data_IF_258467333179
#
_entry.id   IF_258467333179
#
_cell.length_a   1.000
_cell.length_b   1.000
_cell.length_c   1.000
_cell.angle_alpha   90.00
_cell.angle_beta   90.00
_cell.angle_gamma   90.00
#
_symmetry.space_group_name_H-M   'P 1'
#
loop_
_entity.id
_entity.type
_entity.pdbx_description
1 polymer ?
#
# COMPACT_ATOMS: atom_id res chain seq x y z
N UNK A 1 -13.53 -28.69 -1.25
CA UNK A 1 -11.97 -29.36 -1.70
C UNK A 1 -11.23 -27.91 -2.76
N UNK A 2 -10.82 -27.07 -1.97
CA UNK A 2 -11.10 -25.77 -1.85
C UNK A 2 -9.43 -25.25 -1.30
N UNK A 3 -9.00 -26.11 -0.73
CA UNK A 3 -7.63 -26.25 -0.10
C UNK A 3 -6.42 -25.79 -1.54
N UNK A 4 -6.06 -26.21 -2.23
CA UNK A 4 -5.00 -26.09 -3.48
C UNK A 4 -4.70 -24.97 -4.09
N UNK A 5 -6.42 -24.13 -4.42
CA UNK A 5 -6.24 -22.98 -4.86
C UNK A 5 -5.73 -21.74 -4.21
N UNK A 6 -6.45 -21.60 -2.76
CA UNK A 6 -5.81 -21.00 -2.05
C UNK A 6 -4.56 -21.06 -1.78
N UNK A 7 -3.85 -22.53 -1.42
CA UNK A 7 -2.79 -21.96 -0.74
C UNK A 7 -1.69 -21.36 -2.26
N UNK A 8 -2.20 -22.26 -3.21
CA UNK A 8 -1.57 -21.39 -4.66
C UNK A 8 -1.58 -19.79 -4.32
N UNK A 9 -2.81 -19.68 -4.44
CA UNK A 9 -2.59 -17.65 -4.49
C UNK A 9 -1.90 -17.29 -3.63
N UNK A 10 -1.81 -17.45 -2.35
CA UNK A 10 -1.30 -17.38 -1.29
C UNK A 10 0.69 -17.36 -1.12
N UNK A 11 1.09 -18.47 -1.73
CA UNK A 11 2.26 -18.92 -2.12
C UNK A 11 2.95 -17.47 -3.28
N UNK A 12 1.77 -17.43 -4.29
CA UNK A 12 2.52 -16.31 -5.14
C UNK A 12 2.07 -15.01 -4.63
N UNK A 13 1.54 -14.89 -3.63
CA UNK A 13 1.45 -13.27 -2.99
C UNK A 13 2.38 -12.90 -1.58
N UNK A 14 3.60 -14.05 -1.48
CA UNK A 14 4.32 -14.22 -0.79
C UNK A 14 5.74 -13.82 -1.33
N UNK A 15 6.61 -13.35 -0.73
CA UNK A 15 7.79 -12.81 -1.70
C UNK A 15 8.54 -13.62 -2.39
N UNK A 16 8.63 -15.26 -1.21
CA UNK A 16 9.47 -16.04 -2.33
C UNK A 16 8.72 -16.97 -3.72
N UNK A 17 7.35 -16.91 -3.59
CA UNK A 17 6.85 -17.38 -4.41
C UNK A 17 6.52 -16.36 -5.87
N UNK A 18 6.66 -15.09 -5.42
CA UNK A 18 6.92 -14.60 -6.27
C UNK A 18 8.29 -14.17 -7.10
N UNK A 19 9.87 -14.72 -6.63
CA UNK A 19 10.69 -14.90 -7.41
C UNK A 19 10.66 -16.15 -7.81
N UNK A 20 9.79 -17.39 -7.98
CA UNK A 20 9.55 -18.52 -8.56
C UNK A 20 8.54 -17.92 -9.37
N UNK A 21 7.65 -17.37 -9.87
CA UNK A 21 6.83 -16.52 -10.91
C UNK A 21 7.72 -16.13 -11.47
N UNK A 22 8.30 -14.98 -11.43
CA UNK A 22 9.41 -14.30 -12.28
C UNK A 22 10.52 -15.28 -12.94
N UNK A 23 11.43 -16.40 -11.82
CA UNK A 23 12.34 -16.95 -12.90
C UNK A 23 11.61 -17.75 -13.78
N UNK A 24 10.17 -18.66 -13.81
CA UNK A 24 9.17 -19.36 -14.52
C UNK A 24 9.30 -18.17 -15.85
N UNK A 25 8.60 -17.07 -15.62
CA UNK A 25 8.69 -16.30 -16.67
C UNK A 25 9.98 -15.49 -17.62
N UNK A 26 10.59 -15.55 -17.25
CA UNK A 26 11.95 -15.34 -17.49
C UNK A 26 12.44 -16.52 -18.62
N UNK A 27 12.05 -17.63 -17.87
CA UNK A 27 12.85 -19.22 -18.30
C UNK A 27 11.94 -19.21 -19.99
N UNK A 28 10.72 -18.98 -19.47
CA UNK A 28 9.58 -19.61 -20.68
C UNK A 28 10.11 -18.19 -21.93
N UNK A 29 10.52 -17.19 -21.87
CA UNK A 29 10.36 -15.84 -22.45
C UNK A 29 11.52 -16.60 -23.55
N UNK A 30 13.11 -16.92 -22.74
CA UNK A 30 14.10 -17.40 -23.14
C UNK A 30 14.08 -18.10 -24.11
N UNK A 31 13.00 -19.41 -24.03
CA UNK A 31 12.42 -20.74 -24.55
C UNK A 31 11.79 -20.50 -25.22
N UNK A 32 10.84 -19.83 -25.40
CA UNK A 32 9.51 -19.75 -26.38
C UNK A 32 9.58 -18.81 -27.61
N UNK A 33 9.19 -18.95 -28.80
CA UNK A 33 9.07 -17.98 -29.95
C UNK A 33 8.28 -16.69 -29.77
N UNK A 34 9.05 -15.64 -30.53
CA UNK A 34 9.23 -14.33 -29.82
C UNK A 34 7.37 -14.10 -29.12
N UNK A 35 6.28 -14.53 -30.67
CA UNK A 35 5.18 -14.22 -29.68
C UNK A 35 4.25 -14.98 -28.41
N UNK A 36 4.95 -16.06 -28.32
CA UNK A 36 4.12 -16.81 -27.32
C UNK A 36 5.28 -15.99 -26.23
N UNK A 37 6.59 -15.89 -25.85
CA UNK A 37 7.27 -15.29 -25.22
C UNK A 37 6.69 -14.07 -24.61
N UNK A 38 5.95 -13.05 -25.29
CA UNK A 38 5.55 -11.95 -25.45
C UNK A 38 4.35 -12.08 -24.62
N UNK A 39 3.08 -12.90 -24.79
CA UNK A 39 1.94 -12.91 -24.23
C UNK A 39 2.60 -13.82 -22.93
N UNK A 40 3.69 -14.54 -22.27
CA UNK A 40 4.14 -14.67 -21.01
C UNK A 40 4.73 -13.74 -20.53
N UNK A 41 5.49 -13.02 -21.01
CA UNK A 41 5.52 -11.45 -20.13
C UNK A 41 4.78 -11.08 -19.56
N UNK A 42 3.93 -10.52 -21.12
CA UNK A 42 2.45 -9.89 -20.55
C UNK A 42 1.54 -10.09 -19.47
N UNK A 43 1.20 -11.13 -19.42
CA UNK A 43 0.40 -12.04 -18.15
C UNK A 43 1.11 -11.94 -17.05
N UNK A 44 2.40 -12.26 -16.98
CA UNK A 44 3.22 -12.17 -15.58
C UNK A 44 3.40 -10.71 -14.78
N UNK A 45 3.35 -9.66 -15.84
CA UNK A 45 3.51 -8.41 -15.74
C UNK A 45 2.68 -7.63 -14.97
N UNK A 46 1.27 -8.45 -15.38
CA UNK A 46 -0.13 -8.14 -14.63
C UNK A 46 -0.37 -9.15 -13.63
N UNK A 47 0.04 -10.11 -13.40
CA UNK A 47 0.09 -10.82 -11.95
C UNK A 47 1.05 -10.16 -11.17
N UNK A 48 2.15 -9.51 -11.63
CA UNK A 48 3.29 -9.35 -10.88
C UNK A 48 2.82 -7.92 -10.13
N UNK A 49 2.04 -6.78 -10.93
CA UNK A 49 1.04 -5.94 -10.47
C UNK A 49 0.13 -6.06 -9.59
N UNK A 50 -0.66 -7.04 -9.67
CA UNK A 50 -1.61 -7.35 -8.87
C UNK A 50 -1.21 -7.70 -7.18
N UNK A 51 0.09 -8.74 -6.98
CA UNK A 51 0.08 -8.99 -6.19
C UNK A 51 1.30 -7.60 -5.24
N UNK A 52 1.88 -6.87 -6.30
CA UNK A 52 2.28 -5.35 -5.67
C UNK A 52 1.57 -4.30 -4.78
N UNK A 53 -0.03 -4.78 -5.76
CA UNK A 53 -1.04 -3.65 -5.07
C UNK A 53 -1.88 -4.21 -4.11
N UNK A 54 -1.67 -5.88 -3.97
CA UNK A 54 -2.34 -6.50 -2.60
C UNK A 54 -1.43 -6.60 -1.77
N UNK A 55 0.31 -6.46 -1.74
CA UNK A 55 1.03 -6.21 -0.91
C UNK A 55 0.86 -4.74 -0.31
N UNK A 56 0.91 -3.80 -1.06
CA UNK A 56 0.87 -2.37 -0.64
C UNK A 56 -0.38 -1.99 0.25
N UNK A 57 -1.51 -2.36 -0.27
CA UNK A 57 -2.64 -2.04 0.62
C UNK A 57 -2.64 -2.61 1.72
N UNK A 58 -2.03 -3.84 2.21
CA UNK A 58 -1.94 -4.60 3.59
C UNK A 58 -1.12 -3.58 4.47
N UNK A 59 0.02 -3.64 3.68
CA UNK A 59 1.47 -2.92 4.36
C UNK A 59 0.74 -1.21 4.75
N UNK A 60 0.35 -1.08 4.00
CA UNK A 60 -0.59 0.41 4.46
C UNK A 60 -1.96 0.79 5.41
N UNK A 61 -2.65 -0.37 5.39
CA UNK A 61 -3.51 -0.73 6.31
C UNK A 61 -2.60 -0.53 7.81
N UNK A 62 -1.83 -1.71 7.61
CA UNK A 62 -0.86 -2.14 8.79
C UNK A 62 -0.59 -1.19 9.33
N UNK A 63 0.27 0.39 8.57
CA UNK A 63 0.52 1.16 9.11
C UNK A 63 -0.46 2.25 9.42
N UNK A 64 -1.70 2.36 9.10
CA UNK A 64 -2.30 3.45 9.22
C UNK A 64 -3.17 2.68 10.96
N UNK A 65 -2.99 1.28 10.96
CA UNK A 65 -3.80 0.69 12.27
C UNK A 65 -2.60 0.93 13.54
N UNK A 66 -1.22 0.85 13.20
CA UNK A 66 -0.34 1.96 14.37
C UNK A 66 -0.35 2.85 14.61
N UNK A 67 -0.74 3.39 13.62
CA UNK A 67 -0.34 5.06 13.94
C UNK A 67 -1.64 5.30 14.70
N UNK A 68 -3.27 5.07 14.05
CA UNK A 68 -4.30 5.01 14.99
C UNK A 68 -4.00 4.78 16.14
N UNK A 69 -3.41 3.46 16.75
CA UNK A 69 -3.08 3.47 18.12
C UNK A 69 -2.03 4.29 19.03
N UNK A 70 -1.25 4.58 18.09
CA UNK A 70 -0.44 5.47 19.18
C UNK A 70 -1.02 7.31 18.85
N UNK A 71 -1.94 7.21 17.86
CA UNK A 71 -3.45 8.59 18.38
C UNK A 71 -4.03 8.60 19.43
N UNK A 72 -4.24 7.67 19.54
CA UNK A 72 -5.25 6.99 20.69
C UNK A 72 -4.36 6.71 21.97
N UNK A 73 -3.29 6.85 22.26
CA UNK A 73 -2.60 6.08 23.30
C UNK A 73 -1.56 7.87 23.68
N UNK A 74 -1.56 8.69 22.64
CA UNK A 74 -0.90 10.11 22.84
C UNK A 74 -1.72 11.04 23.50
N UNK A 75 -2.09 11.68 24.39
CA UNK A 75 -2.91 11.91 25.11
C UNK A 75 -2.74 13.96 24.21
N UNK A 76 -1.68 14.25 23.98
CA UNK A 76 -1.14 15.79 23.44
C UNK A 76 -1.96 15.42 21.31
N UNK A 77 -1.84 14.21 20.97
CA UNK A 77 -2.82 13.64 19.79
C UNK A 77 -3.70 14.00 19.44
N UNK A 78 -4.61 14.70 18.70
CA UNK A 78 -6.10 14.70 18.47
C UNK A 78 -6.57 13.40 17.53
N UNK A 79 -7.78 13.14 17.82
CA UNK A 79 -8.06 11.74 17.56
C UNK A 79 -8.88 11.88 16.18
N UNK A 80 -8.94 13.46 15.60
CA UNK A 80 -9.87 13.77 14.37
C UNK A 80 -9.18 13.04 13.25
N UNK A 81 -8.10 13.13 13.19
CA UNK A 81 -7.32 12.06 11.80
C UNK A 81 -7.33 10.77 12.08
N UNK A 82 -7.99 9.94 13.09
CA UNK A 82 -8.38 9.06 12.75
C UNK A 82 -9.25 8.15 11.90
N UNK A 83 -8.96 7.33 10.77
CA UNK A 83 -10.16 6.94 10.03
C UNK A 83 -10.34 7.59 8.64
N UNK A 84 -9.67 8.73 8.29
CA UNK A 84 -9.88 9.85 7.30
C UNK A 84 -9.54 9.39 6.17
N UNK A 85 -9.02 7.91 6.46
CA UNK A 85 -8.90 7.47 4.58
C UNK A 85 -10.11 7.26 4.31
N UNK A 86 -11.11 7.08 5.04
CA UNK A 86 -12.47 6.22 4.24
C UNK A 86 -13.80 7.34 4.03
N UNK A 87 -12.93 8.67 4.15
CA UNK A 87 -13.73 10.29 4.10
C UNK A 87 -13.70 10.48 2.39
N UNK A 88 -14.27 11.18 1.76
CA UNK A 88 -14.20 11.84 0.47
C UNK A 88 -12.93 12.75 0.06
N UNK A 89 -12.27 12.68 -0.96
CA UNK A 89 -11.31 13.50 -1.70
C UNK A 89 -11.42 14.61 -1.12
N UNK A 90 -12.70 15.11 -1.29
CA UNK A 90 -12.78 16.66 -0.54
C UNK A 90 -12.81 16.72 0.87
N UNK A 91 -13.39 15.89 1.66
CA UNK A 91 -12.85 15.69 3.25
C UNK A 91 -11.84 15.58 3.81
N UNK A 92 -11.09 14.63 2.62
CA UNK A 92 -9.55 14.58 3.18
C UNK A 92 -8.43 15.45 3.02
N UNK A 93 -8.87 16.35 1.98
CA UNK A 93 -8.24 17.82 1.44
C UNK A 93 -8.27 18.76 2.55
N UNK A 94 -9.54 19.06 2.61
CA UNK A 94 -9.87 19.97 4.14
C UNK A 94 -9.41 19.75 5.23
N UNK A 95 -9.43 18.28 5.81
CA UNK A 95 -9.01 18.47 6.76
C UNK A 95 -7.49 18.43 6.98
N UNK A 96 -6.98 17.86 5.67
CA UNK A 96 -5.70 17.83 6.15
C UNK A 96 -4.93 19.73 5.72
N UNK A 97 -5.49 20.37 5.02
CA UNK A 97 -5.32 21.97 5.03
C UNK A 97 -5.76 22.65 6.28
N UNK A 98 -6.52 22.48 6.99
CA UNK A 98 -7.11 22.51 8.63
C UNK A 98 -5.91 22.17 9.44
N UNK A 99 -5.30 21.39 9.39
CA UNK A 99 -3.89 20.90 10.38
C UNK A 99 -3.07 21.30 9.61
N UNK A 100 -2.51 22.11 8.83
CA UNK A 100 -1.11 22.58 7.56
C UNK A 100 -1.60 23.81 8.74
N UNK A 101 -2.63 24.42 8.08
CA UNK A 101 -3.05 25.86 9.13
C UNK A 101 -3.08 25.96 10.01
N UNK A 102 -3.03 25.24 11.29
CA UNK A 102 -2.95 24.74 12.28
C UNK A 102 -1.48 25.37 13.04
N UNK A 103 -0.82 24.31 12.42
CA UNK A 103 0.86 23.74 12.16
C UNK A 103 1.62 25.68 12.08
N UNK A 104 1.15 25.78 11.33
CA UNK A 104 1.95 27.13 10.24
C UNK A 104 1.54 28.13 11.65
N UNK A 105 0.07 28.17 11.98
CA UNK A 105 -0.09 29.32 12.91
C UNK A 105 0.79 28.84 14.60
N UNK A 106 0.54 27.61 15.12
CA UNK A 106 1.34 27.08 15.73
C UNK A 106 2.80 27.85 16.35
N UNK A 107 3.56 27.34 14.85
CA UNK A 107 4.99 28.29 14.43
C UNK A 107 4.95 29.73 14.76
N UNK A 108 4.34 30.40 14.17
CA UNK A 108 3.99 32.18 13.91
C UNK A 108 4.01 32.27 15.99
N UNK A 109 3.21 31.69 16.50
CA UNK A 109 3.12 32.12 18.04
C UNK A 109 3.82 31.70 19.14
N UNK A 110 4.43 30.45 18.08
CA UNK A 110 6.45 30.52 19.18
C UNK A 110 7.04 31.61 18.42
N UNK A 111 7.30 32.09 17.77
CA UNK A 111 8.01 33.01 16.90
C UNK A 111 8.26 34.54 17.36
N UNK A 112 6.83 34.73 17.95
CA UNK A 112 6.75 36.05 18.73
C UNK A 112 6.60 36.46 19.94
N UNK A 113 6.44 35.12 20.42
CA UNK A 113 6.91 34.85 22.22
C UNK A 113 8.27 35.01 22.55
N UNK A 114 9.12 35.62 21.89
CA UNK A 114 10.86 34.91 22.02
C UNK A 114 11.42 36.27 21.44
#
# INVERSE_FOLDING_TARGET
MERPLYFLAEFFSKPPGFYVMLAAALSCALVASSTVGTYILSISAIALTGVVLIQNYRDTSAMQAKLNEIIVALDAARNDVVGLEHGSPEEISAKLEAIEQRAAGAAKSRSGAA
#
